data_IF_130640731220
#
_entry.id   IF_130640731220
#
_cell.length_a   1.000
_cell.length_b   1.000
_cell.length_c   1.000
_cell.angle_alpha   90.00
_cell.angle_beta   90.00
_cell.angle_gamma   90.00
#
_symmetry.space_group_name_H-M   'P 1'
#
loop_
_entity.id
_entity.type
_entity.pdbx_description
1 polymer ?
#
# COMPACT_ATOMS: atom_id res chain seq x y z
N UNK A 1 -16.03 -11.51 12.60
CA UNK A 1 -15.50 -13.00 12.89
C UNK A 1 -14.22 -13.23 12.25
N UNK A 2 -13.63 -13.70 13.08
CA UNK A 2 -11.77 -14.10 13.32
C UNK A 2 -11.84 -13.95 11.11
N UNK A 3 -10.44 -13.85 10.81
CA UNK A 3 -10.03 -14.43 9.16
C UNK A 3 -9.25 -15.36 9.41
N UNK A 4 -10.05 -16.17 8.52
CA UNK A 4 -9.24 -17.90 9.17
C UNK A 4 -8.56 -18.05 7.63
N UNK A 5 -8.65 -17.37 6.28
CA UNK A 5 -7.93 -17.45 4.94
C UNK A 5 -7.35 -16.40 4.41
N UNK A 6 -6.69 -16.92 3.99
CA UNK A 6 -6.43 -15.50 2.89
C UNK A 6 -7.73 -15.15 1.79
N UNK A 7 -7.87 -16.38 1.41
CA UNK A 7 -9.46 -16.07 0.31
C UNK A 7 -10.87 -15.15 1.14
N UNK A 8 -11.03 -15.15 3.08
CA UNK A 8 -11.68 -14.58 3.24
C UNK A 8 -10.92 -12.80 3.28
N UNK A 9 -9.81 -12.71 3.51
CA UNK A 9 -9.44 -11.45 3.41
C UNK A 9 -9.58 -10.75 1.99
N UNK A 10 -9.30 -11.87 0.86
CA UNK A 10 -9.43 -11.05 -0.68
C UNK A 10 -10.80 -10.86 -0.57
N UNK A 11 -11.90 -11.89 -0.16
CA UNK A 11 -13.12 -11.16 -0.11
C UNK A 11 -13.59 -9.70 0.31
N UNK A 12 -13.12 -9.79 1.72
CA UNK A 12 -13.39 -8.37 2.32
C UNK A 12 -12.70 -7.18 2.14
N UNK A 13 -11.50 -7.70 1.54
CA UNK A 13 -10.95 -6.34 0.50
C UNK A 13 -11.69 -6.03 -0.19
N UNK A 14 -11.80 -7.41 -1.58
CA UNK A 14 -12.52 -6.70 -2.70
C UNK A 14 -13.52 -5.73 -2.63
N UNK A 15 -14.32 -5.72 -1.50
CA UNK A 15 -15.76 -5.32 -1.34
C UNK A 15 -15.25 -3.44 -0.72
N UNK A 16 -14.10 -3.07 -0.34
CA UNK A 16 -13.98 -1.80 0.44
C UNK A 16 -13.81 -0.82 -1.47
N UNK A 17 -14.54 0.19 -0.88
CA UNK A 17 -14.77 1.55 -1.83
C UNK A 17 -13.23 1.98 -2.26
N UNK A 18 -13.20 1.57 -3.71
CA UNK A 18 -12.18 2.11 -4.89
C UNK A 18 -11.86 3.47 -4.67
N UNK A 19 -10.83 4.26 -5.43
CA UNK A 19 -10.93 5.53 -6.07
C UNK A 19 -12.12 6.30 -6.98
N UNK A 20 -12.93 6.87 -6.44
CA UNK A 20 -13.93 7.51 -6.84
C UNK A 20 -13.70 7.88 -8.51
N UNK A 21 -12.65 9.06 -8.67
CA UNK A 21 -12.22 9.91 -9.55
C UNK A 21 -10.41 10.19 -9.27
N UNK A 22 -9.78 8.75 -10.21
CA UNK A 22 -8.88 8.81 -10.14
C UNK A 22 -7.70 9.27 -11.14
N UNK A 23 -6.89 10.08 -10.25
CA UNK A 23 -5.64 11.19 -10.85
C UNK A 23 -4.68 10.34 -11.88
N UNK A 24 -5.04 10.44 -13.15
CA UNK A 24 -3.67 10.35 -13.96
C UNK A 24 -2.42 10.97 -13.44
N UNK A 25 -2.21 12.12 -12.88
CA UNK A 25 -0.99 12.62 -12.61
C UNK A 25 -0.62 12.32 -11.44
N UNK A 26 -1.19 11.59 -10.38
CA UNK A 26 -0.97 11.43 -9.53
C UNK A 26 -0.26 9.34 -9.54
N UNK A 27 -0.76 8.84 -10.45
CA UNK A 27 -0.24 7.53 -10.79
C UNK A 27 -1.88 6.39 -9.99
N UNK A 28 -2.83 6.79 -9.72
CA UNK A 28 -4.00 6.61 -8.92
C UNK A 28 -4.27 5.38 -9.15
N UNK A 29 -3.98 4.10 -9.33
CA UNK A 29 -4.48 2.58 -9.50
C UNK A 29 -4.88 2.24 -8.61
N UNK A 30 -5.68 1.54 -8.63
CA UNK A 30 -6.40 0.64 -7.34
C UNK A 30 -5.38 -0.61 -7.14
N UNK A 31 -4.83 -0.76 -5.90
CA UNK A 31 -4.18 -2.41 -5.57
C UNK A 31 -5.44 -3.39 -5.88
N UNK A 32 -5.83 -4.47 -6.17
CA UNK A 32 -6.74 -5.73 -6.49
C UNK A 32 -6.27 -5.90 -5.11
N UNK A 33 -7.88 -6.32 -4.49
CA UNK A 33 -8.28 -6.99 -3.51
C UNK A 33 -7.22 -8.29 -3.36
N UNK A 34 -7.32 -9.58 -3.84
CA UNK A 34 -6.39 -10.14 -4.14
C UNK A 34 -4.78 -10.17 -4.11
N UNK A 35 -4.13 -8.95 -4.69
CA UNK A 35 -2.81 -8.82 -3.96
C UNK A 35 -2.69 -8.07 -2.86
N UNK A 36 -3.32 -7.24 -2.08
CA UNK A 36 -3.51 -6.66 -0.82
C UNK A 36 -3.51 -7.77 -0.24
N UNK A 37 -4.39 -8.80 0.16
CA UNK A 37 -4.70 -9.83 0.85
C UNK A 37 -3.38 -10.63 0.57
N UNK A 38 -2.76 -11.10 -0.63
CA UNK A 38 -1.75 -11.90 -0.21
C UNK A 38 -0.28 -11.09 0.20
N UNK A 39 -0.28 -9.74 0.02
CA UNK A 39 0.47 -9.29 0.77
C UNK A 39 0.15 -9.03 2.44
N UNK A 40 -0.27 -8.83 2.77
CA UNK A 40 -0.81 -8.63 3.98
C UNK A 40 -0.62 -10.03 4.82
N UNK A 41 -1.38 -11.08 4.44
CA UNK A 41 -1.63 -12.46 4.59
C UNK A 41 0.63 -12.87 5.05
N UNK A 42 0.82 -12.65 3.57
CA UNK A 42 2.66 -13.31 3.92
C UNK A 42 3.40 -12.16 4.90
N UNK A 43 3.24 -11.23 5.41
CA UNK A 43 3.55 -10.25 6.28
C UNK A 43 3.25 -10.70 7.66
N UNK A 44 1.58 -11.22 8.12
CA UNK A 44 1.64 -11.88 9.57
C UNK A 44 1.73 -13.07 8.72
N UNK A 45 2.16 -13.86 8.65
CA UNK A 45 2.83 -14.97 8.47
C UNK A 45 4.18 -15.26 9.14
N UNK A 46 4.77 -13.91 8.75
CA UNK A 46 6.23 -13.57 9.14
C UNK A 46 6.22 -12.92 10.63
N UNK A 47 5.10 -12.63 11.00
CA UNK A 47 5.01 -11.87 12.39
C UNK A 47 5.33 -10.40 12.15
N UNK A 48 4.99 -9.97 10.88
CA UNK A 48 5.27 -8.19 10.62
C UNK A 48 4.08 -7.99 10.43
N UNK A 49 2.95 -8.30 11.08
CA UNK A 49 1.66 -7.69 11.16
C UNK A 49 1.18 -7.42 12.55
N UNK A 50 0.90 -8.52 13.42
CA UNK A 50 -0.11 -8.22 14.53
C UNK A 50 1.08 -7.85 15.42
N UNK A 51 0.38 -6.94 16.34
CA UNK A 51 0.96 -5.98 17.05
C UNK A 51 1.85 -4.84 16.94
N UNK A 52 2.26 -4.56 15.57
CA UNK A 52 3.37 -3.59 14.92
C UNK A 52 2.49 -2.03 14.52
N UNK A 53 3.19 -1.15 14.76
CA UNK A 53 2.52 -0.25 14.52
C UNK A 53 2.96 -0.10 12.79
N UNK A 54 2.22 -0.16 11.82
CA UNK A 54 2.49 -0.02 10.51
C UNK A 54 2.16 1.56 9.53
N UNK A 55 3.33 2.25 8.65
CA UNK A 55 2.84 3.01 8.19
C UNK A 55 2.28 2.76 6.63
N UNK A 56 1.09 2.95 5.94
CA UNK A 56 0.70 2.83 4.68
C UNK A 56 1.10 3.93 4.06
N UNK A 57 2.14 4.11 3.21
CA UNK A 57 2.26 5.49 2.42
C UNK A 57 2.10 5.38 1.39
N UNK A 58 1.35 6.90 0.71
CA UNK A 58 0.46 7.20 -0.46
C UNK A 58 -0.54 5.92 -0.61
N UNK A 59 -1.54 5.82 0.46
CA UNK A 59 -1.97 4.49 1.34
C UNK A 59 -3.20 4.63 0.09
N UNK A 60 -3.71 5.26 -0.54
CA UNK A 60 -5.26 5.30 -1.64
C UNK A 60 -6.15 5.13 -0.67
N UNK A 61 -6.93 4.25 -1.39
CA UNK A 61 -8.10 3.97 -0.72
C UNK A 61 -8.20 3.34 0.64
N UNK A 62 -6.76 2.80 1.52
CA UNK A 62 -6.63 2.04 2.37
C UNK A 62 -6.22 0.53 2.31
N UNK A 63 -6.23 0.03 1.28
CA UNK A 63 -6.83 -1.08 1.42
C UNK A 63 -5.55 -2.24 1.73
N UNK A 64 -4.50 -1.94 1.55
CA UNK A 64 -3.44 -2.75 2.40
C UNK A 64 -3.45 -2.67 3.60
N UNK A 65 -2.95 -1.22 4.07
CA UNK A 65 -3.51 -0.60 5.84
C UNK A 65 -4.70 -1.62 6.44
N UNK A 66 -5.68 -1.63 5.43
CA UNK A 66 -6.96 -2.03 6.67
C UNK A 66 -6.79 -4.13 6.50
N UNK A 67 -6.08 -4.47 5.46
CA UNK A 67 -5.78 -5.80 5.73
C UNK A 67 -4.63 -6.49 6.47
N UNK A 68 -3.52 -5.48 6.85
CA UNK A 68 -3.13 -5.58 7.98
C UNK A 68 -4.14 -5.52 9.49
N UNK A 69 -4.14 -4.34 9.13
CA UNK A 69 -5.34 -4.26 10.71
C UNK A 69 -6.18 -5.43 10.95
N UNK A 70 -6.64 -5.97 9.80
CA UNK A 70 -7.77 -7.52 9.60
C UNK A 70 -6.78 -8.68 9.93
N UNK A 71 -5.33 -8.38 10.15
CA UNK A 71 -4.09 -9.32 10.90
C UNK A 71 -3.81 -9.16 12.01
N UNK A 72 -4.18 -7.93 12.50
CA UNK A 72 -3.60 -7.39 13.88
C UNK A 72 -2.63 -6.60 14.36
N UNK A 73 -2.19 -5.47 13.04
CA UNK A 73 -1.73 -5.03 13.17
C UNK A 73 -1.97 -3.83 14.52
N UNK A 74 -1.47 -3.29 15.25
CA UNK A 74 -1.63 -2.61 16.91
C UNK A 74 -2.28 -0.88 16.25
N UNK A 75 -1.67 -0.67 14.63
CA UNK A 75 -2.40 0.56 14.65
C UNK A 75 -1.43 0.69 13.27
N UNK A 76 -2.35 1.09 12.34
CA UNK A 76 -2.13 1.96 11.03
C UNK A 76 -1.95 3.28 10.75
N UNK A 77 -0.82 3.78 10.24
CA UNK A 77 -1.12 5.41 10.25
C UNK A 77 -1.21 5.35 8.46
N UNK A 78 -2.34 6.15 8.07
CA UNK A 78 -2.70 6.03 6.39
C UNK A 78 -2.29 7.58 5.96
N UNK A 79 -1.68 7.33 5.00
CA UNK A 79 -0.75 8.55 4.96
C UNK A 79 -1.01 9.12 3.45
N UNK A 80 -1.67 9.90 2.96
CA UNK A 80 -1.57 10.36 1.26
C UNK A 80 -1.83 11.73 1.62
N UNK A 81 -2.00 12.35 0.00
CA UNK A 81 -1.82 14.04 -0.28
C UNK A 81 -2.98 14.09 -0.61
N UNK A 82 -3.54 13.37 -1.36
CA UNK A 82 -5.05 13.79 -1.71
C UNK A 82 -5.79 13.48 -0.64
N UNK A 83 -6.52 14.56 -0.42
CA UNK A 83 -7.58 14.77 1.10
C UNK A 83 -9.01 13.96 0.59
N UNK A 84 -9.38 13.83 -0.61
CA UNK A 84 -10.49 12.80 -1.40
C UNK A 84 -10.40 11.66 -1.16
N UNK A 85 -9.30 10.91 -1.71
CA UNK A 85 -9.05 9.50 -1.28
C UNK A 85 -8.58 9.25 0.55
N UNK A 86 -8.41 10.41 1.02
CA UNK A 86 -8.11 9.88 2.49
C UNK A 86 -9.42 9.67 3.14
N UNK A 87 -10.48 10.51 2.72
CA UNK A 87 -12.01 10.22 2.85
C UNK A 87 -12.40 9.24 2.67
N UNK A 88 -12.26 8.69 1.13
CA UNK A 88 -12.55 7.03 1.04
C UNK A 88 -11.98 6.22 1.96
N UNK A 89 -10.23 6.38 2.24
CA UNK A 89 -9.97 5.42 3.44
C UNK A 89 -10.75 5.44 4.50
N UNK A 90 -10.91 6.64 5.63
CA UNK A 90 -11.49 6.36 6.62
C UNK A 90 -12.90 5.78 6.71
N UNK A 91 -13.90 5.85 5.76
CA UNK A 91 -14.86 5.04 5.07
C UNK A 91 -14.53 3.48 5.18
N UNK A 92 -13.63 3.46 4.46
CA UNK A 92 -13.66 1.93 4.24
C UNK A 92 -13.02 1.47 5.72
N UNK A 93 -12.58 1.95 6.52
CA UNK A 93 -11.98 1.67 7.64
C UNK A 93 -13.28 1.70 8.93
N UNK A 94 -14.12 2.65 8.34
CA UNK A 94 -15.31 3.06 9.93
C UNK A 94 -16.19 1.76 9.11
N UNK A 95 -16.67 1.59 8.09
CA UNK A 95 -17.01 -0.02 7.63
C UNK A 95 -16.50 -1.12 7.59
N UNK A 96 -15.47 -1.22 8.13
CA UNK A 96 -14.81 -2.52 8.41
C UNK A 96 -14.87 -2.61 9.93
N UNK A 97 -14.97 -1.60 10.65
CA UNK A 97 -15.02 -1.39 12.14
C UNK A 97 -16.54 -1.56 12.65
N UNK A 98 -17.38 -1.74 12.04
CA UNK A 98 -18.32 -1.91 12.11
C UNK A 98 -19.00 -3.78 12.18
N UNK A 99 -17.82 -4.48 11.71
CA UNK A 99 -18.01 -5.74 12.04
C UNK A 99 -17.11 -6.49 12.35
N UNK A 100 -15.73 -6.03 12.51
CA UNK A 100 -14.21 -7.07 12.92
C UNK A 100 -13.77 -5.78 14.29
N UNK A 101 -13.63 -6.21 15.20
CA UNK A 101 -12.86 -5.56 15.88
C UNK A 101 -11.17 -5.67 15.77
N UNK A 102 -10.51 -4.16 15.03
CA UNK A 102 -9.32 -4.39 14.76
C UNK A 102 -8.40 -3.39 15.07
N UNK A 103 -7.29 -2.98 15.01
CA UNK A 103 -6.31 -1.86 16.14
C UNK A 103 -6.74 -0.64 15.31
N UNK A 104 -6.00 0.47 15.84
CA UNK A 104 -6.19 1.96 15.69
C UNK A 104 -5.88 2.49 14.43
N UNK A 105 -6.37 2.94 13.39
CA UNK A 105 -5.90 3.95 12.54
C UNK A 105 -5.92 5.33 12.74
N UNK A 106 -4.34 6.06 12.00
CA UNK A 106 -4.66 7.61 12.12
C UNK A 106 -4.80 7.87 10.83
N UNK A 107 -5.13 8.68 10.48
CA UNK A 107 -5.11 9.20 8.67
C UNK A 107 -4.50 10.72 8.51
N UNK A 108 -3.30 10.50 7.65
CA UNK A 108 -3.21 12.26 7.24
C UNK A 108 -2.89 12.43 6.11
N UNK A 109 -3.73 13.60 5.96
CA UNK A 109 -3.95 14.30 4.25
C UNK A 109 -2.79 15.14 4.00
N UNK A 110 -1.42 14.69 3.57
CA UNK A 110 -0.37 14.96 3.43
C UNK A 110 0.40 14.48 2.57
N UNK A 111 1.66 14.97 2.23
CA UNK A 111 2.36 14.53 1.52
C UNK A 111 3.74 13.52 2.18
N UNK A 112 3.86 12.49 1.79
CA UNK A 112 4.44 12.13 2.61
C UNK A 112 6.12 12.41 3.17
N UNK A 113 6.47 13.53 2.12
CA UNK A 113 8.04 13.86 2.61
C UNK A 113 8.02 14.76 4.06
N UNK A 114 6.67 14.64 3.79
CA UNK A 114 6.70 15.72 5.82
C UNK A 114 6.67 14.69 6.55
N UNK A 115 6.44 13.68 6.48
CA UNK A 115 6.20 12.55 7.46
C UNK A 115 7.38 12.43 8.67
N UNK A 116 7.63 12.80 9.90
CA UNK A 116 8.50 13.17 10.84
C UNK A 116 8.80 12.01 11.45
N UNK A 117 7.95 10.97 12.34
CA UNK A 117 7.24 10.07 12.66
C UNK A 117 8.00 8.54 12.01
N UNK A 118 8.27 7.80 13.94
CA UNK A 118 8.90 6.29 13.12
C UNK A 118 8.02 5.24 13.48
N UNK A 119 8.20 4.14 13.32
CA UNK A 119 7.12 2.88 12.48
C UNK A 119 8.28 1.67 12.69
N UNK A 120 7.70 0.61 13.28
CA UNK A 120 7.65 -0.47 12.56
C UNK A 120 8.48 -0.45 11.57
N UNK A 121 7.27 -0.09 10.64
CA UNK A 121 7.44 -1.36 9.00
C UNK A 121 6.38 0.07 8.21
N UNK A 122 7.43 0.16 7.16
CA UNK A 122 6.09 0.72 5.90
C UNK A 122 5.86 -0.10 4.97
N UNK A 123 4.54 -0.09 4.86
CA UNK A 123 4.10 -0.49 3.25
C UNK A 123 3.77 0.52 2.26
N UNK A 124 4.10 0.29 1.03
CA UNK A 124 4.08 1.39 0.15
C UNK A 124 3.57 0.45 -1.31
N UNK A 125 2.66 0.96 -2.01
CA UNK A 125 2.61 1.02 -3.73
C UNK A 125 2.64 2.70 -4.20
N UNK A 126 3.58 2.97 -4.15
CA UNK A 126 3.92 4.22 -4.71
C UNK A 126 3.96 4.44 -5.93
N UNK A 127 3.97 5.49 -6.44
CA UNK A 127 3.42 5.89 -8.18
C UNK A 127 4.58 5.25 -8.64
N UNK A 128 5.04 4.89 -9.78
CA UNK A 128 5.75 3.83 -10.85
C UNK A 128 6.80 5.03 -11.19
N UNK A 129 6.67 6.42 -11.19
CA UNK A 129 7.22 7.46 -12.27
C UNK A 129 6.92 7.73 -13.66
N UNK A 130 5.77 7.18 -13.81
CA UNK A 130 5.72 7.79 -15.65
C UNK A 130 5.55 8.40 -15.19
N UNK A 131 4.97 9.58 -14.64
CA UNK A 131 4.52 11.02 -15.10
C UNK A 131 5.59 11.72 -13.82
N UNK A 132 5.92 11.57 -13.18
CA UNK A 132 6.94 12.00 -11.87
C UNK A 132 8.23 11.54 -12.05
N UNK A 133 9.43 11.92 -13.03
CA UNK A 133 10.27 11.09 -12.89
C UNK A 133 10.93 11.30 -11.00
N UNK A 134 11.29 9.66 -11.09
CA UNK A 134 11.81 9.39 -9.62
C UNK A 134 11.03 9.62 -8.49
N UNK A 135 9.71 9.40 -8.48
CA UNK A 135 8.88 9.62 -7.55
C UNK A 135 9.19 8.27 -6.34
N UNK A 136 9.04 7.01 -7.40
CA UNK A 136 9.26 6.12 -6.77
C UNK A 136 10.79 5.82 -5.72
N UNK A 137 11.31 7.07 -5.98
CA UNK A 137 12.98 6.86 -5.42
C UNK A 137 13.04 7.73 -4.28
N UNK A 138 11.97 8.62 -3.96
CA UNK A 138 11.47 9.53 -2.89
C UNK A 138 10.89 8.50 -1.89
N UNK A 139 10.21 7.81 -2.64
CA UNK A 139 9.13 7.34 -1.44
C UNK A 139 10.11 6.25 -0.63
N UNK A 140 11.21 5.77 -1.16
CA UNK A 140 11.87 4.67 -0.99
C UNK A 140 12.91 5.13 0.67
N UNK A 141 13.64 6.92 -0.47
CA UNK A 141 14.55 7.33 0.82
C UNK A 141 13.47 7.97 1.95
N UNK A 142 12.30 7.97 2.05
CA UNK A 142 11.75 8.62 2.91
C UNK A 142 11.03 7.05 4.05
N UNK A 143 10.78 6.04 3.39
CA UNK A 143 10.51 4.77 3.81
C UNK A 143 11.46 4.67 4.38
N UNK A 144 12.85 4.63 4.02
CA UNK A 144 14.37 4.15 4.73
C UNK A 144 14.12 5.23 6.38
N UNK A 145 14.33 5.97 6.15
CA UNK A 145 14.30 7.41 7.37
C UNK A 145 13.45 6.97 7.95
N UNK A 146 12.18 6.35 8.05
CA UNK A 146 11.16 6.33 9.24
C UNK A 146 10.96 5.00 10.04
N UNK A 147 11.46 3.99 9.23
CA UNK A 147 10.86 2.38 9.59
C UNK A 147 12.25 1.40 9.18
N UNK A 148 12.78 0.67 10.00
CA UNK A 148 13.76 -0.60 9.46
C UNK A 148 13.32 -1.63 8.82
N UNK A 149 11.86 -1.76 8.64
CA UNK A 149 11.64 -2.59 7.69
C UNK A 149 10.12 -1.92 6.83
N UNK A 150 10.95 -2.56 4.98
CA UNK A 150 10.08 -1.53 3.94
C UNK A 150 9.65 -2.89 3.18
N UNK A 151 8.22 -2.85 3.10
CA UNK A 151 7.61 -3.02 1.90
C UNK A 151 7.36 -2.16 0.96
N UNK A 152 7.77 -2.42 -0.58
CA UNK A 152 7.54 -1.77 -1.79
C UNK A 152 7.25 -2.40 -2.67
N UNK A 153 6.04 -1.85 -3.35
CA UNK A 153 5.99 -2.24 -5.01
C UNK A 153 6.87 -0.81 -5.77
N UNK A 154 7.06 -2.22 -6.95
CA UNK A 154 8.11 -1.22 -7.80
C UNK A 154 7.75 -2.15 -9.15
N UNK A 155 7.80 -1.63 -10.04
CA UNK A 155 7.58 -2.21 -11.83
C UNK A 155 8.90 -3.35 -12.16
N UNK A 156 8.55 -4.30 -12.51
CA UNK A 156 9.93 -5.47 -12.71
C UNK A 156 10.80 -4.72 -13.52
N UNK A 157 10.86 -3.74 -14.41
CA UNK A 157 11.87 -2.98 -14.90
C UNK A 157 12.86 -2.29 -14.22
N UNK A 158 12.62 -2.01 -12.91
CA UNK A 158 12.95 -1.12 -12.17
C UNK A 158 13.62 -1.71 -11.22
N UNK A 159 13.87 -2.91 -11.28
CA UNK A 159 14.55 -3.89 -10.32
C UNK A 159 16.17 -3.80 -10.10
N UNK A 160 16.76 -3.74 -11.07
CA UNK A 160 17.97 -3.61 -10.70
C UNK A 160 18.52 -1.81 -10.13
N UNK A 161 17.95 -0.88 -10.37
CA UNK A 161 17.70 0.12 -9.74
C UNK A 161 17.62 0.21 -8.55
N UNK A 162 16.09 -0.52 -7.88
CA UNK A 162 16.06 -0.70 -6.38
C UNK A 162 16.98 -1.66 -5.82
N UNK A 163 17.72 -2.36 -6.53
CA UNK A 163 18.85 -3.43 -5.57
C UNK A 163 19.74 -2.41 -5.20
N UNK A 164 20.04 -1.86 -6.31
CA UNK A 164 21.36 -0.65 -6.47
C UNK A 164 21.43 0.59 -4.99
N UNK A 165 19.93 0.90 -5.31
CA UNK A 165 19.65 2.26 -3.97
C UNK A 165 19.10 1.18 -2.31
N UNK A 166 18.61 0.66 -2.57
CA UNK A 166 18.44 -0.34 -1.27
C UNK A 166 20.38 -0.87 -0.78
N UNK A 167 20.94 -1.16 -1.61
CA UNK A 167 22.27 -1.88 -1.07
C UNK A 167 22.96 0.35 -0.60
N UNK A 168 22.79 0.78 -1.91
CA UNK A 168 23.76 2.26 -1.70
C UNK A 168 22.99 2.98 0.46
N UNK A 169 22.06 2.81 0.46
CA UNK A 169 21.26 3.48 1.40
C UNK A 169 21.26 2.47 2.95
N UNK A 170 21.92 1.12 2.47
CA UNK A 170 22.25 0.25 4.06
C UNK A 170 21.22 -0.70 3.96
N UNK A 171 20.12 -1.01 3.13
CA UNK A 171 19.00 -2.05 3.24
C UNK A 171 19.72 -3.07 2.49
N UNK A 172 19.03 -4.03 3.35
CA UNK A 172 18.96 -5.74 2.39
C UNK A 172 18.01 -6.33 2.09
N UNK A 173 17.53 -6.54 0.53
CA UNK A 173 16.49 -6.59 0.12
C UNK A 173 16.69 -8.57 0.66
N UNK A 174 15.34 -8.96 1.36
CA UNK A 174 15.10 -10.46 1.63
C UNK A 174 14.13 -10.76 1.09
N UNK A 175 13.58 -10.38 0.14
CA UNK A 175 12.46 -11.17 -0.30
C UNK A 175 12.04 -10.30 -1.67
N UNK A 176 11.59 -11.09 -2.68
CA UNK A 176 11.37 -9.91 -3.97
C UNK A 176 9.93 -11.43 -4.21
N UNK A 177 8.73 -10.80 -4.33
CA UNK A 177 7.31 -11.38 -4.90
C UNK A 177 6.87 -10.71 -6.22
N UNK A 178 6.86 -11.38 -6.90
CA UNK A 178 6.49 -10.76 -8.01
C UNK A 178 4.95 -11.35 -8.11
N UNK A 179 4.55 -10.03 -8.53
CA UNK A 179 2.45 -10.15 -9.07
C UNK A 179 2.44 -9.16 -10.93
N UNK A 180 1.66 -10.07 -11.06
CA UNK A 180 0.58 -9.65 -12.50
C UNK A 180 -0.30 -8.58 -11.89
N UNK A 181 -0.22 -6.98 -12.45
CA UNK A 181 -0.42 -6.20 -11.58
C UNK A 181 -1.76 -5.23 -12.75
N UNK A 182 -2.99 -5.74 -12.68
CA UNK A 182 -4.15 -5.59 -13.87
C UNK A 182 -4.49 -3.82 -13.68
N UNK A 183 -3.57 -3.33 -14.44
CA UNK A 183 -4.40 -1.64 -14.99
C UNK A 183 -5.76 -2.12 -15.98
N UNK A 184 -6.50 -1.83 -15.14
CA UNK A 184 -8.26 -0.99 -15.69
C UNK A 184 -8.04 0.09 -16.45
N UNK A 185 -8.77 0.08 -17.53
CA UNK A 185 -8.96 1.07 -18.61
C UNK A 185 -9.65 2.02 -17.47
N UNK A 186 -9.58 2.31 -16.67
CA UNK A 186 -10.04 3.70 -15.70
C UNK A 186 -10.24 5.33 -16.19
N UNK A 187 -8.98 5.29 -17.90
CA UNK A 187 -9.22 6.24 -18.46
C UNK A 187 -9.74 6.15 -19.81
N UNK A 188 -10.34 7.42 -20.31
CA UNK A 188 -10.76 7.07 -21.52
C UNK A 188 -9.89 6.83 -22.65
N UNK A 189 -8.30 7.11 -22.82
CA UNK A 189 -7.54 7.23 -23.60
C UNK A 189 -6.67 5.71 -23.47
N UNK A 190 -7.31 4.67 -22.72
CA UNK A 190 -6.78 3.39 -22.71
C UNK A 190 -7.33 2.64 -24.09
N UNK A 191 -6.49 2.51 -24.68
CA UNK A 191 -6.79 1.87 -25.74
C UNK A 191 -7.06 0.02 -25.62
N UNK A 192 -7.15 -0.43 -24.47
CA UNK A 192 -7.01 -1.69 -23.81
C UNK A 192 -7.94 -1.78 -23.21
N UNK A 193 -8.86 -2.52 -22.60
CA UNK A 193 -10.16 -2.53 -21.17
C UNK A 193 -8.98 -3.18 -20.49
N UNK A 194 -8.05 -3.83 -20.01
CA UNK A 194 -7.07 -4.11 -19.53
C UNK A 194 -5.55 -3.80 -19.89
N UNK A 195 -4.81 -3.52 -19.06
CA UNK A 195 -3.00 -3.38 -19.36
C UNK A 195 -2.36 -4.49 -17.85
N UNK A 196 -1.97 -5.37 -18.29
CA UNK A 196 -1.24 -5.86 -17.07
C UNK A 196 0.27 -5.31 -17.22
N UNK A 197 1.22 -5.09 -16.00
CA UNK A 197 2.06 -4.51 -15.65
C UNK A 197 2.82 -5.55 -14.84
N UNK A 198 3.86 -6.15 -15.21
CA UNK A 198 4.80 -6.86 -14.13
C UNK A 198 5.71 -5.76 -13.09
#
# INVERSE_FOLDING_TARGET
MPIRSKRDLEVILSKLKSFEKPSLTLEQYPTPGNIAAEWAWNMALKGEAAGKTILDAGCGPGIIGIGLLLLGARKVIFIDKDSEVMHICQQNYETITEEYEIGAAEFIAHDFSLFDGETDIVVQNPPFGTKQEHADKKFLEKAFAVAPIVYSMHKWSTQKFVEAFCKDSGFKITEVWRYEFPIKAVFKFHEKPLRVVD
#
